data_IF_664973679779
#
_entry.id   IF_664973679779
#
_cell.length_a   1.000
_cell.length_b   1.000
_cell.length_c   1.000
_cell.angle_alpha   90.00
_cell.angle_beta   90.00
_cell.angle_gamma   90.00
#
_symmetry.space_group_name_H-M   'P 1'
#
loop_
_entity.id
_entity.type
_entity.pdbx_description
1 polymer ?
#
# COMPACT_ATOMS: atom_id res chain seq x y z
N UNK A 1 90.67 48.92 -1.71
CA UNK A 1 90.09 50.45 -1.37
C UNK A 1 88.59 50.16 -1.12
N UNK A 2 87.97 50.10 -0.42
CA UNK A 2 86.34 51.12 -0.55
C UNK A 2 85.27 50.47 -1.21
N UNK A 3 84.00 50.44 -1.50
CA UNK A 3 83.32 50.59 0.22
C UNK A 3 81.42 50.29 -0.70
N UNK A 4 81.05 49.79 0.42
CA UNK A 4 79.57 49.03 0.07
C UNK A 4 78.86 50.81 -0.60
N UNK A 5 77.45 49.87 -1.15
CA UNK A 5 76.22 50.59 -0.87
C UNK A 5 75.20 49.65 -1.07
N UNK A 6 73.68 50.03 -1.14
CA UNK A 6 72.86 48.72 -1.27
C UNK A 6 71.88 49.63 -2.07
N UNK A 7 71.62 49.45 -2.87
CA UNK A 7 69.95 49.55 -3.05
C UNK A 7 69.01 48.84 -4.28
N UNK A 8 67.74 48.60 -3.27
CA UNK A 8 66.64 47.36 -3.94
C UNK A 8 66.10 48.15 -5.22
N UNK A 9 65.83 47.48 -6.03
CA UNK A 9 63.95 47.56 -6.32
C UNK A 9 63.51 46.72 -7.41
N UNK A 10 62.73 45.80 -7.58
CA UNK A 10 61.76 45.26 -8.18
C UNK A 10 61.99 45.03 -10.01
N UNK A 11 61.91 43.38 -9.79
CA UNK A 11 61.61 42.58 -10.92
C UNK A 11 60.01 42.42 -11.32
N UNK A 12 59.40 42.71 -11.87
CA UNK A 12 58.07 42.33 -12.24
C UNK A 12 58.64 41.61 -13.42
N UNK A 13 57.89 40.43 -13.52
CA UNK A 13 56.74 39.49 -14.49
C UNK A 13 57.03 39.41 -15.72
N UNK A 14 57.90 37.84 -16.56
CA UNK A 14 56.86 37.04 -17.16
C UNK A 14 57.39 35.89 -17.08
N UNK A 15 57.01 34.65 -16.70
CA UNK A 15 57.96 33.56 -17.00
C UNK A 15 56.41 32.97 -17.53
N UNK A 16 56.41 32.57 -18.92
CA UNK A 16 55.26 31.94 -19.44
C UNK A 16 55.72 30.50 -19.01
N UNK A 17 54.86 29.68 -18.18
CA UNK A 17 54.89 28.67 -17.55
C UNK A 17 53.56 27.58 -17.87
N UNK A 18 53.16 27.20 -19.37
CA UNK A 18 52.43 26.36 -19.55
C UNK A 18 51.97 25.27 -18.76
N UNK A 19 51.50 25.60 -17.30
CA UNK A 19 50.38 24.58 -16.76
C UNK A 19 49.58 23.72 -17.19
N UNK A 20 50.02 22.45 -17.59
CA UNK A 20 49.46 21.63 -17.83
C UNK A 20 48.05 21.06 -16.63
N UNK A 21 47.37 21.86 -16.83
CA UNK A 21 46.13 21.46 -15.87
C UNK A 21 45.43 20.34 -16.55
N UNK A 22 45.48 19.06 -15.44
CA UNK A 22 45.05 17.66 -15.69
C UNK A 22 43.77 18.14 -14.92
N UNK A 23 42.65 18.09 -15.45
CA UNK A 23 41.51 18.49 -15.02
C UNK A 23 41.18 16.65 -14.43
N UNK A 24 41.34 16.52 -13.07
CA UNK A 24 41.10 15.60 -12.58
C UNK A 24 39.63 15.71 -12.58
N UNK A 25 38.56 14.40 -13.44
CA UNK A 25 37.62 14.34 -13.49
C UNK A 25 37.16 14.45 -12.16
N UNK A 26 35.80 14.86 -11.86
CA UNK A 26 35.00 14.81 -11.21
C UNK A 26 35.05 14.30 -9.40
N UNK A 27 35.39 14.38 -8.57
CA UNK A 27 35.31 14.29 -7.51
C UNK A 27 33.80 14.33 -6.86
N UNK A 28 32.86 13.85 -7.38
CA UNK A 28 31.53 13.64 -7.35
C UNK A 28 31.58 13.26 -5.63
N UNK A 29 31.51 13.70 -4.91
CA UNK A 29 31.09 13.39 -3.60
C UNK A 29 29.74 12.54 -4.21
N UNK A 30 29.87 11.80 -4.10
CA UNK A 30 28.23 10.62 -3.80
C UNK A 30 27.65 10.85 -2.61
N UNK A 31 26.92 11.81 -3.37
CA UNK A 31 26.06 12.25 -1.63
C UNK A 31 25.51 10.90 -0.80
N UNK A 32 26.00 9.83 -0.10
CA UNK A 32 25.42 8.81 0.39
C UNK A 32 24.15 9.48 0.73
N UNK A 33 23.09 8.79 0.48
CA UNK A 33 21.12 9.19 0.70
C UNK A 33 21.46 8.65 1.62
N UNK A 34 21.25 9.62 2.76
CA UNK A 34 20.60 8.78 3.82
C UNK A 34 19.12 8.66 4.06
N UNK A 35 18.86 7.74 4.22
CA UNK A 35 17.36 7.26 4.53
C UNK A 35 16.56 7.78 5.86
N UNK A 36 15.40 7.82 5.94
CA UNK A 36 14.57 7.81 6.87
C UNK A 36 13.77 7.21 7.62
N UNK A 37 14.12 6.47 8.59
CA UNK A 37 12.96 5.21 8.76
C UNK A 37 11.97 5.50 10.14
N UNK A 38 11.33 4.28 10.57
CA UNK A 38 9.80 4.31 11.46
C UNK A 38 11.00 4.43 13.01
N UNK A 39 12.31 4.49 13.16
CA UNK A 39 13.16 4.35 14.07
C UNK A 39 12.35 4.04 15.72
N UNK A 40 11.14 3.55 16.00
CA UNK A 40 10.60 3.36 17.11
C UNK A 40 10.45 2.09 17.06
N UNK A 41 10.60 0.69 16.06
CA UNK A 41 10.43 -0.20 16.05
C UNK A 41 11.83 -1.50 16.64
N UNK A 42 10.91 -2.20 17.36
CA UNK A 42 11.87 -3.02 18.62
C UNK A 42 12.74 -3.65 17.52
N UNK A 43 12.12 -4.41 16.94
CA UNK A 43 12.72 -6.01 16.09
C UNK A 43 12.99 -5.80 14.42
N UNK A 44 11.96 -4.30 13.85
CA UNK A 44 11.86 -4.42 11.94
C UNK A 44 11.87 -2.71 12.35
N UNK A 45 12.41 -2.51 11.53
CA UNK A 45 12.48 -1.34 10.61
C UNK A 45 11.79 -0.87 9.67
N UNK A 46 11.05 -0.10 8.84
CA UNK A 46 10.93 0.28 7.88
C UNK A 46 11.13 2.19 7.47
N UNK A 47 12.15 1.85 6.02
CA UNK A 47 12.76 3.23 5.61
C UNK A 47 11.47 3.96 4.70
N UNK A 48 11.97 5.15 4.63
CA UNK A 48 11.40 6.10 3.14
C UNK A 48 11.65 5.34 1.93
N UNK A 49 12.78 4.78 1.42
CA UNK A 49 12.48 3.88 0.16
C UNK A 49 11.68 2.52 -0.02
N UNK A 50 10.43 1.97 1.35
CA UNK A 50 9.62 1.55 1.77
C UNK A 50 10.87 -0.13 2.19
N UNK A 51 11.85 -0.09 2.01
CA UNK A 51 12.03 -1.49 2.66
C UNK A 51 11.61 -1.83 3.89
N UNK A 52 11.29 -3.00 4.50
CA UNK A 52 11.19 -3.68 5.98
C UNK A 52 12.74 -4.64 6.36
N UNK A 53 12.99 -4.42 7.56
CA UNK A 53 14.37 -5.18 7.70
C UNK A 53 14.40 -5.11 9.17
N UNK A 54 14.93 -6.00 9.45
CA UNK A 54 15.30 -6.07 11.27
C UNK A 54 16.29 -4.55 11.85
N UNK A 55 16.26 -4.65 12.38
CA UNK A 55 16.68 -3.43 13.21
C UNK A 55 18.21 -3.11 13.28
N UNK A 56 18.67 -4.67 13.71
CA UNK A 56 20.12 -4.85 13.88
C UNK A 56 21.25 -5.00 12.05
N UNK A 57 20.50 -4.87 11.20
CA UNK A 57 20.81 -4.53 9.55
C UNK A 57 20.60 -3.44 9.23
N UNK A 58 20.57 -3.00 10.05
CA UNK A 58 20.07 -1.37 9.33
C UNK A 58 21.95 -0.61 9.25
N UNK A 59 21.64 0.01 7.58
CA UNK A 59 23.23 0.60 7.72
C UNK A 59 23.54 1.89 8.94
N UNK A 60 24.57 1.38 9.28
CA UNK A 60 24.93 2.49 10.32
C UNK A 60 25.27 3.63 9.91
N UNK A 61 25.38 4.40 8.34
CA UNK A 61 26.33 5.38 7.86
C UNK A 61 24.22 6.10 7.08
N UNK A 62 24.39 5.43 6.06
CA UNK A 62 23.24 5.64 5.44
C UNK A 62 21.75 5.73 6.31
N UNK A 63 21.49 4.87 7.05
CA UNK A 63 19.94 4.83 8.32
C UNK A 63 19.38 3.90 7.26
N UNK A 64 19.84 2.89 6.38
CA UNK A 64 18.82 2.57 5.20
C UNK A 64 18.60 0.91 5.15
N UNK A 65 17.50 0.63 5.06
CA UNK A 65 17.38 -1.10 5.21
C UNK A 65 17.98 -1.43 3.76
N UNK A 66 18.64 -2.83 3.79
CA UNK A 66 19.17 -3.33 2.70
C UNK A 66 18.56 -3.53 2.27
N UNK A 67 18.88 -3.52 0.48
CA UNK A 67 18.68 -3.77 -0.88
C UNK A 67 18.12 -5.26 -0.82
N UNK A 68 18.55 -5.93 -0.25
CA UNK A 68 17.62 -7.42 -0.05
C UNK A 68 16.15 -7.56 0.86
N UNK A 69 16.13 -6.61 1.34
CA UNK A 69 14.74 -6.09 2.51
C UNK A 69 13.67 -6.48 1.03
N UNK A 70 12.71 -7.09 2.14
CA UNK A 70 10.97 -6.58 1.40
C UNK A 70 10.74 -5.60 1.18
N UNK A 71 10.83 -4.82 -0.17
CA UNK A 71 9.95 -3.47 -0.46
C UNK A 71 8.55 -3.62 -1.17
N UNK A 72 7.96 -2.18 -0.31
CA UNK A 72 6.67 -2.43 -0.40
C UNK A 72 5.77 -3.34 0.10
N UNK A 73 6.30 -4.31 1.42
CA UNK A 73 5.83 -5.02 1.78
C UNK A 73 4.32 -5.28 1.81
N UNK A 74 3.36 -5.55 2.08
CA UNK A 74 2.03 -5.53 2.82
C UNK A 74 1.70 -6.86 3.63
N UNK A 75 3.00 -7.56 4.27
CA UNK A 75 2.65 -8.81 4.94
C UNK A 75 2.04 -8.23 6.36
N UNK A 76 1.19 -9.18 6.36
CA UNK A 76 0.10 -8.87 7.80
C UNK A 76 -0.89 -7.80 7.23
N UNK A 77 -1.25 -6.96 6.19
CA UNK A 77 -2.15 -5.93 6.27
C UNK A 77 -2.91 -7.04 5.30
N UNK A 78 -4.10 -6.52 6.00
CA UNK A 78 -5.84 -6.36 5.08
C UNK A 78 -5.89 -5.02 4.46
N UNK A 79 -6.30 -5.04 3.14
CA UNK A 79 -5.53 -4.77 1.89
C UNK A 79 -6.91 -3.91 1.77
N UNK A 80 -8.50 -4.33 2.54
CA UNK A 80 -9.64 -4.10 2.35
C UNK A 80 -9.56 -2.56 3.56
N UNK A 81 -9.46 -2.97 4.76
CA UNK A 81 -9.46 -2.06 5.98
C UNK A 81 -8.33 -1.00 5.84
N UNK A 82 -6.67 -1.68 4.72
CA UNK A 82 -6.30 -0.43 4.81
C UNK A 82 -5.38 -0.34 6.44
N UNK A 83 -5.71 -2.31 6.92
CA UNK A 83 -4.84 -1.84 8.11
C UNK A 83 -4.00 -3.22 8.21
N UNK A 84 -2.86 -2.82 9.08
CA UNK A 84 -2.01 -4.32 9.40
C UNK A 84 -1.50 -4.89 10.88
N UNK A 85 -1.47 -5.52 11.31
CA UNK A 85 -1.32 -5.87 12.68
C UNK A 85 0.43 -5.61 12.78
N UNK A 86 0.93 -5.23 11.68
CA UNK A 86 2.53 -4.68 12.16
C UNK A 86 3.01 -3.22 11.65
N UNK A 87 2.85 -2.27 12.69
CA UNK A 87 3.77 -0.68 12.17
C UNK A 87 4.15 -0.96 10.89
N UNK A 88 5.77 -0.85 10.64
CA UNK A 88 6.75 -1.21 10.03
C UNK A 88 5.98 -1.70 8.28
N UNK A 89 5.51 -3.04 8.66
CA UNK A 89 4.95 -3.63 7.76
C UNK A 89 3.63 -2.60 6.92
N UNK A 90 3.00 -1.77 7.95
CA UNK A 90 1.69 -0.91 7.48
C UNK A 90 2.73 0.39 6.68
N UNK A 91 3.56 0.96 7.03
CA UNK A 91 4.68 1.85 6.86
C UNK A 91 4.75 1.49 5.51
N UNK A 92 5.92 0.55 4.95
CA UNK A 92 6.35 -0.06 3.62
C UNK A 92 4.58 -0.02 3.18
N UNK A 93 4.10 -1.20 3.21
CA UNK A 93 2.98 -1.22 2.13
C UNK A 93 2.30 -0.06 1.81
N UNK A 94 1.64 0.79 2.71
CA UNK A 94 1.30 2.60 2.39
C UNK A 94 1.83 3.26 1.46
N UNK A 95 3.62 2.81 1.87
CA UNK A 95 4.44 3.71 0.69
C UNK A 95 4.10 3.36 -1.36
N UNK A 96 4.01 1.85 -1.25
CA UNK A 96 3.41 1.90 -2.31
C UNK A 96 2.73 2.87 -3.56
N UNK A 97 3.48 2.83 -4.47
CA UNK A 97 2.39 4.01 -5.14
C UNK A 97 0.88 3.31 -6.13
N UNK A 98 0.64 1.96 -5.91
CA UNK A 98 -0.58 1.41 -6.24
C UNK A 98 -1.53 1.85 -5.00
N UNK A 99 -0.85 2.22 -3.38
CA UNK A 99 -1.84 2.06 -2.46
C UNK A 99 -2.30 3.63 -2.07
N UNK A 100 -0.69 4.66 -2.34
CA UNK A 100 -1.20 5.97 -2.17
C UNK A 100 -0.87 6.48 -3.25
N UNK A 101 -1.79 7.66 -3.89
CA UNK A 101 -1.19 9.08 -5.22
C UNK A 101 -0.59 9.90 -3.53
N UNK A 102 0.69 10.25 -4.34
CA UNK A 102 0.79 11.23 -3.38
C UNK A 102 0.55 12.96 -3.18
N UNK A 103 -0.22 13.24 -4.55
CA UNK A 103 -0.91 14.01 -5.36
C UNK A 103 -1.57 14.56 -3.80
N UNK A 104 -2.60 13.63 -3.34
CA UNK A 104 -3.70 13.17 -2.53
C UNK A 104 -3.36 13.20 -1.17
N UNK A 105 -1.95 12.30 -0.70
CA UNK A 105 -1.70 12.25 0.60
C UNK A 105 -0.99 13.42 1.28
N UNK A 106 -0.42 14.65 0.73
CA UNK A 106 0.09 16.11 0.53
C UNK A 106 -0.69 16.85 1.11
N UNK A 107 -2.24 16.78 0.53
CA UNK A 107 -3.32 17.58 0.91
C UNK A 107 -3.81 17.47 2.22
N UNK A 108 -3.58 15.93 2.87
CA UNK A 108 -4.10 15.60 4.02
C UNK A 108 -3.83 16.38 5.31
N UNK A 109 -4.53 17.08 6.31
CA UNK A 109 -3.86 17.27 7.48
C UNK A 109 -3.37 16.47 8.34
N UNK A 110 -2.33 16.77 9.23
CA UNK A 110 -1.61 15.69 10.32
C UNK A 110 -3.09 15.69 11.43
N UNK A 111 -3.81 16.77 11.56
CA UNK A 111 -4.85 16.51 12.80
C UNK A 111 -6.10 17.67 12.08
N UNK A 112 -7.43 17.11 13.12
CA UNK A 112 -8.49 18.23 12.52
C UNK A 112 -8.42 19.43 12.51
N UNK A 113 -7.87 20.02 13.44
CA UNK A 113 -8.16 21.38 13.20
C UNK A 113 -7.57 22.50 11.86
N UNK A 114 -8.64 23.40 11.55
CA UNK A 114 -8.11 23.78 10.55
C UNK A 114 -7.09 24.11 10.31
N UNK A 115 -6.09 24.68 11.37
CA UNK A 115 -5.17 25.15 11.19
C UNK A 115 -3.49 24.05 11.66
N UNK A 116 -3.86 22.87 11.13
CA UNK A 116 -2.55 21.61 11.09
C UNK A 116 -2.15 21.81 9.44
N UNK A 117 -1.06 21.81 9.97
CA UNK A 117 -0.13 21.24 8.56
C UNK A 117 -0.37 20.46 8.03
N UNK A 118 -0.40 20.23 6.72
CA UNK A 118 -0.23 18.53 5.94
C UNK A 118 1.47 18.05 6.13
N UNK A 119 1.00 16.81 5.66
CA UNK A 119 2.52 16.15 5.35
C UNK A 119 3.38 16.41 4.18
N UNK A 120 4.28 16.51 4.60
CA UNK A 120 5.59 16.72 3.59
C UNK A 120 6.13 16.19 2.53
N UNK A 121 5.84 14.60 3.57
CA UNK A 121 6.38 13.58 2.37
C UNK A 121 5.24 12.75 1.99
N UNK A 122 5.13 11.65 1.43
CA UNK A 122 4.57 10.45 1.41
C UNK A 122 5.11 9.42 2.66
N UNK A 123 6.09 9.31 3.11
CA UNK A 123 6.71 8.58 4.15
C UNK A 123 6.59 9.16 5.27
N UNK A 124 6.23 10.29 5.40
CA UNK A 124 5.58 11.42 6.99
C UNK A 124 4.36 10.71 7.15
N UNK A 125 3.69 10.63 6.06
CA UNK A 125 1.85 10.19 6.00
C UNK A 125 1.82 8.94 6.59
N UNK A 126 2.54 8.24 5.83
CA UNK A 126 2.48 6.52 6.20
C UNK A 126 3.03 6.15 7.57
N UNK A 127 3.83 6.88 7.94
CA UNK A 127 4.84 6.71 9.09
C UNK A 127 3.87 7.51 10.12
N UNK A 128 3.19 8.58 10.28
CA UNK A 128 2.26 9.22 10.78
C UNK A 128 0.76 8.65 11.28
N UNK A 129 0.18 8.60 9.71
CA UNK A 129 -1.38 7.47 10.04
C UNK A 129 -0.89 6.07 10.65
N UNK A 130 0.20 5.18 9.84
CA UNK A 130 0.18 4.30 10.65
C UNK A 130 0.35 3.82 12.33
N UNK A 131 0.58 5.10 12.52
CA UNK A 131 1.44 5.06 14.18
C UNK A 131 -0.10 5.39 15.18
N UNK A 132 -1.02 5.82 14.43
CA UNK A 132 -2.24 6.24 15.07
C UNK A 132 -3.18 6.46 14.49
N UNK A 133 -4.40 6.06 14.36
CA UNK A 133 -5.60 6.20 13.93
C UNK A 133 -6.81 6.50 14.51
N UNK A 134 -7.21 7.14 14.89
CA UNK A 134 -8.89 7.45 15.91
C UNK A 134 -9.64 6.40 15.04
N UNK A 135 -9.56 6.11 14.20
CA UNK A 135 -11.18 5.15 13.10
C UNK A 135 -9.90 3.59 13.86
N UNK A 136 -9.36 2.88 14.56
CA UNK A 136 -8.97 2.02 15.25
C UNK A 136 -9.13 1.21 16.46
N UNK A 137 -9.60 2.60 17.06
CA UNK A 137 -10.16 2.40 18.63
C UNK A 137 -11.33 2.51 19.30
N UNK A 138 -11.86 1.51 20.08
CA UNK A 138 -12.89 1.83 20.17
C UNK A 138 -12.86 2.21 22.16
N UNK A 139 -13.82 3.08 22.51
CA UNK A 139 -13.66 4.17 24.10
C UNK A 139 -12.46 4.32 24.23
N UNK A 140 -12.42 4.98 23.46
CA UNK A 140 -10.63 5.50 22.98
C UNK A 140 -9.05 4.96 23.54
N UNK A 141 -9.40 3.64 24.18
CA UNK A 141 -8.55 2.82 24.93
C UNK A 141 -8.65 1.54 24.28
N UNK A 142 -9.15 1.22 24.07
CA UNK A 142 -9.17 -0.12 23.47
C UNK A 142 -9.15 -0.81 21.60
N UNK A 143 -7.87 -1.52 21.24
CA UNK A 143 -8.26 -1.65 19.70
C UNK A 143 -9.31 -2.16 19.30
N UNK A 144 -9.96 -2.05 17.89
CA UNK A 144 -11.12 -2.70 17.77
C UNK A 144 -10.31 -3.87 16.69
N UNK A 145 -8.89 -4.45 16.67
CA UNK A 145 -8.64 -5.71 16.04
C UNK A 145 -7.13 -5.63 16.53
N UNK A 146 -6.70 -6.55 16.10
CA UNK A 146 -4.84 -6.70 15.79
C UNK A 146 -4.93 -5.78 14.60
N UNK A 147 -5.78 -5.72 13.72
CA UNK A 147 -5.47 -4.73 12.46
C UNK A 147 -5.56 -3.36 12.58
N UNK A 148 -4.87 -3.05 13.52
CA UNK A 148 -4.93 -1.23 14.49
C UNK A 148 -3.60 -0.39 13.70
N UNK A 149 -2.82 -0.87 12.78
CA UNK A 149 -2.19 -0.04 12.00
C UNK A 149 -2.38 0.46 11.04
N UNK A 150 -3.51 1.37 10.41
CA UNK A 150 -3.92 1.65 9.12
C UNK A 150 -3.47 3.18 8.27
N UNK A 151 -3.69 3.19 7.27
CA UNK A 151 -3.00 4.14 6.33
C UNK A 151 -4.40 4.68 5.58
N UNK A 152 -5.43 4.29 5.45
CA UNK A 152 -7.08 4.99 5.10
C UNK A 152 -6.93 6.45 5.29
N UNK A 153 -7.09 6.91 3.78
CA UNK A 153 -7.31 8.40 3.85
C UNK A 153 -8.94 8.72 4.72
N UNK A 154 -8.71 9.96 5.25
CA UNK A 154 -10.49 10.42 6.02
C UNK A 154 -11.17 10.55 5.17
N UNK A 155 -12.77 10.38 5.40
CA UNK A 155 -13.66 10.37 4.77
C UNK A 155 -14.24 11.45 4.82
N UNK A 156 -13.45 12.59 4.25
CA UNK A 156 -14.47 13.87 3.95
C UNK A 156 -15.39 14.29 2.83
N UNK A 157 -16.64 13.27 2.51
CA UNK A 157 -17.09 13.46 1.68
C UNK A 157 -18.24 12.08 1.86
N UNK A 158 -19.53 12.55 2.11
CA UNK A 158 -20.93 12.11 2.10
C UNK A 158 -21.52 11.56 0.32
N UNK A 159 -20.41 11.84 -0.42
CA UNK A 159 -20.43 10.94 -2.04
C UNK A 159 -19.14 10.31 -2.30
N UNK A 160 -18.79 9.60 -1.21
CA UNK A 160 -17.85 8.57 -1.25
C UNK A 160 -17.68 6.82 -1.59
N UNK A 161 -18.78 6.67 -1.86
CA UNK A 161 -19.36 5.22 -2.32
C UNK A 161 -18.96 4.81 -3.56
N UNK A 162 -19.08 5.59 -4.47
CA UNK A 162 -18.54 4.98 -5.64
C UNK A 162 -17.50 5.18 -6.90
N UNK A 163 -16.41 6.59 -5.97
CA UNK A 163 -15.16 6.38 -6.81
C UNK A 163 -14.58 5.47 -5.99
N UNK A 164 -14.44 5.26 -4.41
CA UNK A 164 -13.67 4.33 -3.80
C UNK A 164 -13.92 2.78 -4.05
N UNK A 165 -15.15 2.68 -4.08
CA UNK A 165 -14.98 1.42 -4.58
C UNK A 165 -14.54 1.37 -6.62
N UNK A 166 -15.05 2.27 -7.42
CA UNK A 166 -13.77 1.87 -8.85
C UNK A 166 -12.16 1.87 -8.50
N UNK A 167 -11.80 2.57 -7.44
CA UNK A 167 -10.64 2.34 -7.23
C UNK A 167 -10.50 1.05 -6.42
N UNK A 168 -11.01 0.82 -5.53
CA UNK A 168 -11.17 -0.49 -5.35
C UNK A 168 -10.80 -1.85 -5.85
N UNK A 169 -11.74 -1.36 -6.70
CA UNK A 169 -12.07 -3.09 -8.16
C UNK A 169 -11.16 -2.25 -9.20
N UNK A 170 -10.52 -1.35 -8.93
CA UNK A 170 -9.39 -0.96 -10.44
C UNK A 170 -8.60 -2.22 -10.60
N UNK A 171 -7.84 -2.38 -11.44
CA UNK A 171 -7.02 -3.09 -12.31
C UNK A 171 -7.81 -5.04 -12.61
N UNK A 172 -8.82 -5.09 -12.58
CA UNK A 172 -9.78 -6.24 -12.49
C UNK A 172 -10.96 -6.36 -13.43
N UNK A 173 -11.10 -7.22 -14.08
CA UNK A 173 -12.25 -7.74 -14.71
C UNK A 173 -12.99 -8.03 -13.83
N UNK A 174 -14.42 -7.53 -13.66
CA UNK A 174 -15.64 -8.71 -12.63
C UNK A 174 -16.53 -9.25 -13.54
N UNK A 175 -16.55 -10.85 -13.59
CA UNK A 175 -16.79 -11.65 -14.06
C UNK A 175 -17.53 -13.19 -13.08
N UNK A 176 -19.15 -13.01 -14.04
CA UNK A 176 -20.14 -13.72 -13.15
C UNK A 176 -19.96 -15.24 -14.09
N UNK A 177 -19.06 -16.54 -13.39
CA UNK A 177 -18.99 -17.59 -13.65
C UNK A 177 -20.32 -18.16 -13.31
N UNK A 178 -20.49 -19.57 -14.43
CA UNK A 178 -21.38 -19.96 -15.04
C UNK A 178 -21.79 -20.82 -13.87
N UNK A 179 -23.03 -21.51 -13.16
CA UNK A 179 -23.27 -22.48 -12.41
C UNK A 179 -22.36 -23.59 -11.94
N UNK A 180 -21.73 -23.76 -10.84
CA UNK A 180 -21.15 -24.75 -10.03
C UNK A 180 -19.53 -24.66 -10.89
N UNK A 181 -18.97 -23.26 -11.39
CA UNK A 181 -17.78 -22.48 -12.19
C UNK A 181 -16.85 -22.01 -10.70
N UNK A 182 -15.82 -22.71 -10.17
CA UNK A 182 -14.57 -21.73 -9.32
C UNK A 182 -14.35 -20.57 -10.28
N UNK A 183 -14.07 -19.31 -9.25
CA UNK A 183 -12.84 -18.45 -10.08
C UNK A 183 -12.08 -18.56 -10.66
N UNK A 184 -10.88 -19.65 -10.59
CA UNK A 184 -9.87 -20.28 -10.86
C UNK A 184 -9.77 -20.40 -12.57
N UNK A 185 -11.54 -21.38 -12.57
CA UNK A 185 -12.14 -21.69 -14.11
C UNK A 185 -12.94 -20.56 -14.75
N UNK A 186 -12.98 -19.88 -14.05
CA UNK A 186 -13.85 -18.39 -14.91
C UNK A 186 -12.92 -17.32 -15.41
N UNK A 187 -12.14 -17.05 -14.67
CA UNK A 187 -10.50 -16.06 -14.83
C UNK A 187 -9.97 -16.65 -15.81
N UNK A 188 -9.20 -18.18 -16.11
CA UNK A 188 -8.63 -18.56 -16.67
C UNK A 188 -9.33 -19.00 -17.95
N UNK A 189 -10.84 -19.00 -18.20
CA UNK A 189 -11.46 -19.13 -19.62
C UNK A 189 -11.28 -17.56 -20.42
N UNK A 190 -11.02 -16.42 -19.37
CA UNK A 190 -11.13 -15.09 -20.14
C UNK A 190 -9.66 -15.02 -20.52
N UNK A 191 -8.87 -16.01 -19.90
CA UNK A 191 -6.90 -15.53 -20.28
C UNK A 191 -6.32 -14.74 -19.03
N UNK A 192 -7.26 -15.15 -18.11
CA UNK A 192 -6.70 -14.25 -16.86
C UNK A 192 -6.60 -15.08 -15.96
N UNK A 193 -5.80 -14.50 -14.67
CA UNK A 193 -5.72 -15.15 -13.62
C UNK A 193 -7.13 -14.76 -12.19
N UNK A 194 -7.29 -15.76 -11.10
CA UNK A 194 -8.01 -14.98 -10.01
C UNK A 194 -7.32 -14.28 -9.23
N UNK A 195 -8.19 -13.25 -8.73
CA UNK A 195 -7.16 -12.24 -7.90
C UNK A 195 -7.55 -12.18 -6.46
N UNK A 196 -7.63 -13.49 -5.36
CA UNK A 196 -8.06 -13.78 -4.33
C UNK A 196 -8.37 -12.42 -3.68
N UNK A 197 -7.59 -11.22 -3.08
CA UNK A 197 -7.32 -10.04 -2.63
C UNK A 197 -8.57 -9.45 -2.84
N UNK A 198 -9.33 -9.53 -4.30
CA UNK A 198 -10.41 -8.54 -4.33
C UNK A 198 -11.68 -9.24 -4.04
N UNK A 199 -11.91 -10.50 -3.67
CA UNK A 199 -12.98 -11.46 -3.27
C UNK A 199 -13.64 -10.61 -2.22
N UNK A 200 -12.83 -10.06 -1.03
CA UNK A 200 -13.03 -9.32 -0.24
C UNK A 200 -14.29 -7.96 -0.50
N UNK A 201 -13.38 -7.63 -1.64
CA UNK A 201 -14.79 -6.36 -2.18
C UNK A 201 -15.86 -7.04 -2.62
N UNK A 202 -15.71 -7.75 -3.10
CA UNK A 202 -16.60 -8.43 -4.20
C UNK A 202 -17.99 -9.55 -2.85
N UNK A 203 -17.12 -9.50 -2.01
CA UNK A 203 -17.94 -10.75 -0.88
C UNK A 203 -18.84 -9.47 0.32
N UNK A 204 -19.29 -8.30 -0.39
CA UNK A 204 -20.70 -7.54 -0.28
C UNK A 204 -21.82 -7.16 -0.59
N UNK A 205 -22.94 -7.03 0.16
CA UNK A 205 -24.35 -7.17 -0.68
C UNK A 205 -24.13 -6.26 -1.80
N UNK A 206 -23.89 -5.06 -1.15
CA UNK A 206 -24.14 -3.64 -1.93
C UNK A 206 -23.17 -3.72 -3.04
N UNK A 207 -21.82 -4.09 -3.24
CA UNK A 207 -21.48 -4.83 -4.22
C UNK A 207 -22.06 -5.87 -5.32
N UNK A 208 -22.44 -6.66 -4.70
CA UNK A 208 -23.21 -8.23 -5.09
C UNK A 208 -24.18 -7.70 -6.44
N UNK A 209 -24.66 -6.85 -5.42
CA UNK A 209 -26.48 -6.35 -6.06
C UNK A 209 -25.79 -5.57 -7.57
N UNK A 210 -24.68 -4.92 -7.70
CA UNK A 210 -24.68 -4.09 -8.31
C UNK A 210 -24.34 -5.10 -9.70
N UNK A 211 -23.59 -6.81 -9.80
CA UNK A 211 -23.63 -7.66 -10.61
C UNK A 211 -24.34 -8.61 -10.99
N UNK A 212 -25.14 -8.97 -9.84
CA UNK A 212 -26.14 -10.01 -9.62
C UNK A 212 -27.63 -9.17 -9.30
N UNK A 213 -28.17 -10.11 -9.56
CA UNK A 213 -30.12 -9.91 -9.28
C UNK A 213 -30.06 -9.80 -7.06
N UNK A 214 -29.73 -10.69 -6.93
CA UNK A 214 -30.33 -11.20 -5.38
C UNK A 214 -31.26 -11.07 -5.00
N UNK A 215 -32.36 -10.63 -5.86
CA UNK A 215 -34.20 -11.17 -5.72
C UNK A 215 -33.85 -10.46 -4.41
N UNK A 216 -33.34 -9.11 -3.70
CA UNK A 216 -33.55 -8.63 -2.72
C UNK A 216 -33.13 -9.34 -1.64
N UNK A 217 -32.51 -10.27 -1.28
CA UNK A 217 -32.13 -11.16 -0.31
C UNK A 217 -30.15 -11.80 -0.35
N UNK A 218 -29.70 -10.66 0.60
CA UNK A 218 -28.23 -11.41 1.07
C UNK A 218 -28.44 -12.27 2.17
N UNK A 219 -27.49 -13.44 2.12
CA UNK A 219 -27.68 -14.27 3.33
C UNK A 219 -26.06 -14.53 3.77
N UNK A 220 -25.60 -14.67 4.96
CA UNK A 220 -24.56 -15.14 5.45
C UNK A 220 -24.47 -16.27 5.22
N UNK A 221 -23.45 -16.86 4.52
CA UNK A 221 -22.94 -18.84 4.69
C UNK A 221 -21.42 -18.83 4.65
N UNK A 222 -21.37 -20.20 5.26
CA UNK A 222 -20.08 -20.68 5.35
C UNK A 222 -19.28 -21.39 4.37
N UNK A 223 -19.75 -20.99 2.85
CA UNK A 223 -18.77 -22.12 1.93
C UNK A 223 -17.93 -20.88 1.38
N UNK A 224 -16.83 -22.18 0.78
CA UNK A 224 -15.34 -21.19 -0.25
C UNK A 224 -16.14 -20.96 -1.39
N UNK A 225 -17.41 -20.95 -2.19
CA UNK A 225 -18.30 -20.25 -3.27
C UNK A 225 -18.40 -19.36 -3.04
N UNK A 226 -18.34 -18.47 -1.69
CA UNK A 226 -18.82 -17.03 -1.60
C UNK A 226 -17.67 -16.13 -2.47
N UNK A 227 -17.87 -14.92 -2.97
CA UNK A 227 -19.66 -14.43 -3.19
C UNK A 227 -20.36 -15.09 -4.70
N UNK A 228 -21.45 -15.46 -4.51
CA UNK A 228 -22.04 -16.32 -5.24
C UNK A 228 -23.57 -15.41 -5.08
N UNK A 229 -24.44 -15.81 -6.25
CA UNK A 229 -25.88 -15.98 -6.21
C UNK A 229 -26.45 -17.00 -6.30
N UNK A 230 -27.00 -17.76 -5.58
CA UNK A 230 -27.79 -19.27 -6.01
C UNK A 230 -28.62 -19.26 -7.20
N UNK A 231 -28.58 -20.09 -8.02
CA UNK A 231 -29.28 -20.11 -9.07
C UNK A 231 -30.98 -20.60 -8.91
N UNK A 232 -31.97 -20.59 -9.73
CA UNK A 232 -33.18 -20.17 -9.97
C UNK A 232 -33.62 -21.67 -9.69
N UNK A 233 -33.10 -22.69 -10.25
CA UNK A 233 -33.41 -23.79 -10.18
C UNK A 233 -33.17 -24.54 -9.16
N UNK A 234 -32.51 -23.66 -7.98
CA UNK A 234 -31.85 -24.83 -6.60
C UNK A 234 -33.30 -25.14 -5.81
N UNK A 235 -33.48 -26.23 -5.06
CA UNK A 235 -34.48 -26.75 -4.42
C UNK A 235 -34.36 -24.88 -3.32
N UNK A 236 -35.36 -25.41 -3.07
CA UNK A 236 -36.43 -23.88 -2.27
C UNK A 236 -35.79 -23.81 -0.73
N UNK A 237 -35.16 -24.69 -0.34
CA UNK A 237 -34.36 -24.96 1.26
C UNK A 237 -33.16 -24.13 0.93
N UNK A 238 -32.45 -23.86 -0.11
CA UNK A 238 -31.28 -23.18 -0.59
C UNK A 238 -31.74 -21.35 -0.79
N UNK A 239 -32.53 -21.05 -0.66
CA UNK A 239 -33.07 -19.85 -1.52
C UNK A 239 -32.56 -19.31 -2.65
N UNK A 240 -33.27 -19.81 -3.79
CA UNK A 240 -32.76 -19.73 -5.25
C UNK A 240 -33.32 -18.30 -5.31
N UNK A 241 -32.14 -17.85 -5.92
CA UNK A 241 -31.87 -16.27 -6.73
C UNK A 241 -31.35 -15.18 -5.37
N UNK A 242 -31.15 -15.71 -3.86
CA UNK A 242 -30.44 -14.75 -3.06
C UNK A 242 -28.82 -15.04 -3.07
N UNK A 243 -28.13 -13.65 -2.78
CA UNK A 243 -26.80 -13.78 -3.06
C UNK A 243 -26.52 -14.26 -1.53
N UNK A 244 -25.06 -14.76 -1.63
CA UNK A 244 -24.27 -15.26 -0.56
C UNK A 244 -23.02 -15.02 -0.24
N UNK A 245 -23.05 -14.08 0.79
CA UNK A 245 -21.76 -14.10 1.24
C UNK A 245 -20.90 -14.61 2.75
N UNK A 246 -19.75 -14.47 2.72
CA UNK A 246 -19.29 -15.12 3.75
C UNK A 246 -18.72 -14.13 4.81
N UNK A 247 -19.04 -14.32 6.51
CA UNK A 247 -18.11 -13.26 7.29
C UNK A 247 -16.96 -13.86 7.92
N UNK A 248 -16.16 -15.02 7.50
CA UNK A 248 -15.15 -15.56 7.22
C UNK A 248 -14.20 -15.17 6.30
N UNK A 249 -13.34 -14.02 6.01
CA UNK A 249 -12.51 -13.62 5.50
C UNK A 249 -11.22 -15.04 4.76
N UNK A 250 -11.25 -15.44 6.11
CA UNK A 250 -10.01 -16.87 5.98
C UNK A 250 -10.83 -18.02 4.81
N UNK A 251 -11.80 -18.15 4.52
CA UNK A 251 -12.87 -18.93 3.74
C UNK A 251 -13.14 -18.63 2.11
N UNK A 252 -12.86 -17.63 1.66
CA UNK A 252 -12.46 -16.76 0.44
C UNK A 252 -11.69 -17.69 -0.08
N UNK A 253 -12.31 -17.94 -1.17
CA UNK A 253 -10.96 -18.70 -1.91
C UNK A 253 -11.22 -18.66 -3.80
N UNK A 254 -10.32 -18.75 -4.66
CA UNK A 254 -10.38 -18.44 -6.39
C UNK A 254 -10.73 -20.06 -6.73
N UNK A 255 -10.80 -21.35 -6.01
CA UNK A 255 -11.15 -22.73 -6.65
C UNK A 255 -12.46 -23.25 -5.67
N UNK A 256 -12.89 -22.48 -4.68
CA UNK A 256 -14.10 -22.60 -3.94
C UNK A 256 -15.15 -22.81 -5.12
N UNK A 257 -16.19 -23.99 -5.06
CA UNK A 257 -16.90 -24.22 -6.18
C UNK A 257 -18.37 -24.80 -5.79
N UNK A 258 -19.69 -24.29 -6.15
CA UNK A 258 -21.07 -25.27 -5.43
C UNK A 258 -21.84 -25.25 -6.84
N UNK A 259 -22.07 -26.43 -6.71
CA UNK A 259 -23.53 -26.85 -7.68
C UNK A 259 -24.32 -26.11 -7.36
N UNK A 260 -25.37 -25.37 -6.99
CA UNK A 260 -26.30 -24.77 -6.83
C UNK A 260 -25.93 -22.95 -6.67
N UNK A 261 -25.02 -22.57 -7.37
CA UNK A 261 -24.60 -21.15 -6.97
C UNK A 261 -23.13 -20.57 -8.58
N UNK A 262 -23.60 -19.28 -8.85
CA UNK A 262 -22.65 -18.93 -9.68
C UNK A 262 -21.80 -17.46 -9.25
N UNK A 263 -20.86 -17.91 -9.18
CA UNK A 263 -19.67 -16.98 -8.22
C UNK A 263 -19.56 -16.01 -8.87
N UNK A 264 -19.13 -14.45 -8.31
CA UNK A 264 -18.99 -13.16 -8.70
C UNK A 264 -17.23 -13.04 -8.79
N UNK A 265 -16.40 -13.19 -9.73
CA UNK A 265 -15.18 -13.37 -9.73
C UNK A 265 -14.27 -12.46 -10.35
N UNK A 266 -13.09 -11.90 -9.68
CA UNK A 266 -12.43 -10.99 -9.84
C UNK A 266 -10.71 -11.42 -10.65
N UNK A 267 -11.33 -11.00 -11.91
CA UNK A 267 -10.20 -11.73 -13.03
C UNK A 267 -8.80 -10.48 -13.39
N UNK A 268 -7.98 -10.85 -13.34
CA UNK A 268 -6.73 -9.72 -13.82
C UNK A 268 -5.70 -10.96 -14.84
#
# INVERSE_FOLDING_TARGET
MTKYHLSLQLLILFQFSSIISAIRKDIGFEQIRSCRNTVQGRYLLSDDNGYVCDALSVDPTSRCCPINGLRFSCQGCNLVSQCCNSYEFCVSCCLHPSRTQEAQVLKVKIAKPSTAVSYTSVFDFCAGRCRHNSESVVHENAYRSDFHHCFSLPSNSSGANYTQLEARLGGINVVIGKQGESCDSVCKSNGQSCVLNKLLVLNQCDVMQKYMSCKGACLASIGTDQPAEVVADAPRHLNPGACLYTRTQSLLSCDGSLWHTRRLCPCA
#
